data_IF_361027805257
#
_entry.id   IF_361027805257
#
_cell.length_a   1.000
_cell.length_b   1.000
_cell.length_c   1.000
_cell.angle_alpha   90.00
_cell.angle_beta   90.00
_cell.angle_gamma   90.00
#
_symmetry.space_group_name_H-M   'P 1'
#
loop_
_entity.id
_entity.type
_entity.pdbx_description
1 polymer ?
#
# COMPACT_ATOMS: atom_id res chain seq x y z
N UNK A 1 -10.76 21.42 10.89
CA UNK A 1 -11.23 19.69 11.28
C UNK A 1 -10.12 18.69 10.97
N UNK A 2 -10.08 17.88 11.86
CA UNK A 2 -8.78 16.90 12.02
C UNK A 2 -9.37 15.41 11.77
N UNK A 3 -10.37 14.88 10.54
CA UNK A 3 -11.24 13.58 10.77
C UNK A 3 -9.95 12.56 10.07
N UNK A 4 -10.23 11.71 10.16
CA UNK A 4 -9.42 10.46 9.46
C UNK A 4 -10.37 10.05 8.73
N UNK A 5 -9.69 9.36 7.69
CA UNK A 5 -10.32 8.55 6.70
C UNK A 5 -9.51 6.96 6.47
N UNK A 6 -10.60 6.35 6.07
CA UNK A 6 -9.83 4.60 5.86
C UNK A 6 -10.60 4.17 5.02
N UNK A 7 -10.02 3.80 4.18
CA UNK A 7 -10.36 3.43 2.41
C UNK A 7 -9.78 1.87 2.38
N UNK A 8 -10.59 1.15 1.53
CA UNK A 8 -9.94 -0.44 1.12
C UNK A 8 -9.74 -0.09 -0.46
N UNK A 9 -8.44 0.22 -1.15
CA UNK A 9 -8.33 0.13 -2.47
C UNK A 9 -6.93 -0.61 -3.16
N UNK A 10 -7.43 -0.65 -4.51
CA UNK A 10 -6.38 -1.43 -5.38
C UNK A 10 -5.82 -0.12 -6.05
N UNK A 11 -5.98 0.85 -6.83
CA UNK A 11 -6.44 2.13 -7.32
C UNK A 11 -5.23 2.59 -6.71
N UNK A 12 -3.65 2.35 -7.38
CA UNK A 12 -2.63 3.08 -7.26
C UNK A 12 -2.41 4.70 -7.18
N UNK A 13 -3.56 5.28 -8.03
CA UNK A 13 -3.29 6.55 -7.93
C UNK A 13 -4.35 7.60 -6.70
N UNK A 14 -5.06 6.58 -6.12
CA UNK A 14 -5.44 7.10 -4.76
C UNK A 14 -4.23 6.36 -3.64
N UNK A 15 -3.59 5.36 -4.43
CA UNK A 15 -2.59 4.56 -2.99
C UNK A 15 -1.24 6.05 -2.78
N UNK A 16 -1.09 6.23 -4.50
CA UNK A 16 0.05 7.47 -4.14
C UNK A 16 0.43 8.37 -3.00
N UNK A 17 -1.65 8.94 -2.92
CA UNK A 17 -1.55 9.97 -2.09
C UNK A 17 -2.79 9.91 -0.99
N UNK A 18 -2.22 8.49 -0.41
CA UNK A 18 -2.60 8.39 1.08
C UNK A 18 -1.14 8.76 2.30
N UNK A 19 -1.59 9.10 3.43
CA UNK A 19 -0.46 9.81 4.28
C UNK A 19 -0.34 8.43 4.69
N UNK A 20 -0.66 7.61 4.65
CA UNK A 20 -0.22 6.21 5.45
C UNK A 20 -0.89 4.71 4.36
N UNK A 21 -0.22 4.04 4.49
CA UNK A 21 -1.28 2.41 3.50
C UNK A 21 -0.84 1.30 4.73
N UNK A 22 -1.87 0.47 4.89
CA UNK A 22 -1.78 -1.29 5.72
C UNK A 22 -1.82 -1.86 3.76
N UNK A 23 -0.94 -2.69 4.14
CA UNK A 23 -0.73 -3.77 3.53
C UNK A 23 -0.62 -5.35 3.73
N UNK A 24 -1.78 -6.04 2.81
CA UNK A 24 -2.68 -7.42 3.37
C UNK A 24 -1.53 -8.03 2.36
N UNK A 25 -1.88 -9.37 2.75
CA UNK A 25 -0.93 -10.83 2.27
C UNK A 25 -0.23 -11.84 2.61
N UNK A 26 0.64 -12.70 2.45
CA UNK A 26 0.90 -12.23 1.00
C UNK A 26 -0.05 -12.60 0.22
N UNK A 27 -0.74 -13.76 0.20
CA UNK A 27 -2.08 -13.74 -0.72
C UNK A 27 -3.30 -13.54 -0.13
N UNK A 28 -4.67 -14.53 -1.05
CA UNK A 28 -5.42 -14.04 -0.48
C UNK A 28 -6.03 -15.19 0.08
N UNK A 29 -7.22 -15.35 1.02
CA UNK A 29 -7.88 -16.50 1.67
C UNK A 29 -6.80 -17.17 3.05
N UNK A 30 -7.15 -18.52 3.11
CA UNK A 30 -6.08 -18.96 4.23
C UNK A 30 -4.66 -18.68 3.91
N UNK A 31 -4.02 -18.14 2.99
CA UNK A 31 -2.58 -18.03 2.50
C UNK A 31 -1.86 -16.15 2.72
N UNK A 32 -2.84 -15.98 3.29
CA UNK A 32 -3.23 -14.35 3.38
C UNK A 32 -3.52 -13.85 5.11
N UNK A 33 -3.96 -12.87 5.01
CA UNK A 33 -4.46 -12.22 6.51
C UNK A 33 -3.42 -11.07 7.28
N UNK A 34 -2.17 -11.40 7.01
CA UNK A 34 -0.54 -10.58 7.62
C UNK A 34 -0.80 -9.06 6.97
N UNK A 35 -0.33 -8.44 7.77
CA UNK A 35 0.37 -7.15 7.69
C UNK A 35 1.89 -8.02 7.03
N UNK A 36 1.65 -7.11 5.46
CA UNK A 36 3.22 -7.95 5.18
C UNK A 36 3.86 -6.46 4.88
N UNK A 37 3.27 -5.33 5.17
CA UNK A 37 4.03 -3.61 4.50
C UNK A 37 2.81 -2.62 5.50
N UNK A 38 3.62 -1.40 6.28
CA UNK A 38 2.90 -0.66 6.67
C UNK A 38 3.96 0.56 6.66
N UNK A 39 3.22 1.99 6.59
CA UNK A 39 3.78 3.32 6.55
C UNK A 39 3.14 4.23 5.31
N UNK A 40 3.93 5.26 4.84
CA UNK A 40 3.80 5.93 4.07
C UNK A 40 4.03 5.59 2.29
N UNK A 41 3.46 5.69 1.19
CA UNK A 41 3.51 5.11 0.16
C UNK A 41 5.18 4.66 -0.47
N UNK A 42 5.73 5.57 -0.02
CA UNK A 42 7.49 6.04 -0.58
C UNK A 42 7.77 4.66 0.50
N UNK A 43 7.83 4.32 1.89
CA UNK A 43 8.26 3.18 2.48
C UNK A 43 7.56 1.79 2.13
N UNK A 44 6.24 1.85 2.09
CA UNK A 44 5.87 0.67 1.23
C UNK A 44 6.28 0.87 0.13
N UNK A 45 6.47 0.73 -0.56
CA UNK A 45 7.29 0.79 -2.26
C UNK A 45 8.36 0.49 -2.23
N UNK A 46 9.55 0.05 -0.82
CA UNK A 46 10.64 0.01 -0.85
C UNK A 46 10.33 -1.88 0.01
N UNK A 47 9.37 -2.32 0.14
CA UNK A 47 8.87 -3.81 0.87
C UNK A 47 9.00 -4.61 -0.06
N UNK A 48 10.27 -5.18 -0.23
CA UNK A 48 10.34 -6.33 -1.65
C UNK A 48 9.03 -7.45 -1.34
N UNK A 49 8.40 -7.67 -0.20
CA UNK A 49 7.54 -8.81 0.30
C UNK A 49 6.09 -7.75 -0.29
N UNK A 50 5.75 -7.19 -0.37
CA UNK A 50 4.68 -6.19 -0.58
C UNK A 50 4.33 -6.11 -2.28
N UNK A 51 3.34 -6.97 -2.95
CA UNK A 51 2.82 -6.84 -3.87
C UNK A 51 2.80 -5.34 -4.76
N UNK A 52 1.66 -4.73 -3.82
CA UNK A 52 0.93 -3.33 -3.80
C UNK A 52 2.17 -2.83 -3.96
N UNK A 53 3.23 -2.65 -3.20
CA UNK A 53 4.41 -1.53 -2.87
C UNK A 53 5.39 -1.76 -4.71
N UNK A 54 5.14 -3.34 -5.05
CA UNK A 54 6.01 -3.55 -6.29
C UNK A 54 5.53 -2.24 -7.32
N UNK A 55 4.13 -2.73 -7.88
CA UNK A 55 3.50 -1.86 -8.23
C UNK A 55 3.47 0.01 -8.29
N UNK A 56 3.29 0.02 -6.96
CA UNK A 56 3.78 1.39 -6.22
C UNK A 56 4.95 2.44 -6.78
N UNK A 57 5.58 1.53 -6.33
CA UNK A 57 6.97 1.75 -7.09
C UNK A 57 7.14 2.67 -8.51
N UNK A 58 6.35 2.00 -9.61
CA UNK A 58 6.50 2.15 -10.48
C UNK A 58 5.32 3.55 -10.86
N UNK A 59 4.12 3.54 -10.31
CA UNK A 59 3.68 4.93 -10.40
C UNK A 59 3.98 6.17 -9.73
N UNK A 60 5.25 5.87 -8.81
CA UNK A 60 5.49 7.08 -7.45
C UNK A 60 7.11 7.53 -8.07
N UNK A 61 8.03 6.86 -9.25
CA UNK A 61 8.79 7.01 -10.05
C UNK A 61 8.29 7.73 -11.44
N UNK A 62 6.82 7.82 -11.91
CA UNK A 62 6.70 8.34 -12.85
C UNK A 62 6.80 10.32 -13.03
N UNK A 63 7.40 10.73 -12.05
CA UNK A 63 7.43 12.01 -12.10
C UNK A 63 8.15 12.82 -13.53
#
# INVERSE_FOLDING_TARGET
KGNTVVVIEHNLEVLKTADHIIDLGPEGGDAGGYVIAEGTPEEVSMVGKSATGKYLKKVLRAK
#
